data_IF_241021882930
#
_entry.id   IF_241021882930
#
_cell.length_a   1.000
_cell.length_b   1.000
_cell.length_c   1.000
_cell.angle_alpha   90.00
_cell.angle_beta   90.00
_cell.angle_gamma   90.00
#
_symmetry.space_group_name_H-M   'P 1'
#
loop_
_entity.id
_entity.type
_entity.pdbx_description
1 polymer ?
#
# COMPACT_ATOMS: atom_id res chain seq x y z
N UNK A 1 2.42 17.14 7.27
CA UNK A 1 2.53 16.04 8.49
C UNK A 1 0.80 15.52 7.74
N UNK A 2 0.53 14.29 7.45
CA UNK A 2 -0.51 13.88 7.29
C UNK A 2 -1.78 13.93 8.64
N UNK A 3 -2.91 14.24 7.89
CA UNK A 3 -3.73 14.81 9.31
C UNK A 3 -4.77 13.34 9.42
N UNK A 4 -5.03 12.84 10.85
CA UNK A 4 -5.39 11.89 11.51
C UNK A 4 -6.70 11.46 10.14
N UNK A 5 -7.14 12.27 9.55
CA UNK A 5 -8.44 12.56 8.44
C UNK A 5 -8.02 11.36 6.96
N UNK A 6 -6.73 11.94 6.80
CA UNK A 6 -6.02 11.42 5.48
C UNK A 6 -6.21 9.83 6.02
N UNK A 7 -5.67 9.50 7.44
CA UNK A 7 -5.04 7.60 7.87
C UNK A 7 -6.71 7.38 7.59
N UNK A 8 -7.26 7.32 8.09
CA UNK A 8 -9.35 6.94 8.38
C UNK A 8 -9.35 7.03 7.05
N UNK A 9 -9.80 7.95 6.06
CA UNK A 9 -10.00 7.97 4.33
C UNK A 9 -9.22 6.80 3.64
N UNK A 10 -7.67 6.69 4.17
CA UNK A 10 -7.12 5.21 3.16
C UNK A 10 -7.66 4.06 3.89
N UNK A 11 -7.91 4.20 5.49
CA UNK A 11 -8.43 2.69 5.90
C UNK A 11 -10.10 2.30 5.21
N UNK A 12 -10.33 3.13 5.46
CA UNK A 12 -12.20 2.86 4.49
C UNK A 12 -12.16 2.75 3.24
N UNK A 13 -10.93 3.04 2.30
CA UNK A 13 -11.06 2.81 1.36
C UNK A 13 -10.45 1.19 0.88
N UNK A 14 -9.68 1.33 1.25
CA UNK A 14 -9.00 -0.25 1.97
C UNK A 14 -9.29 -1.51 2.21
N UNK A 15 -10.57 -0.81 3.44
CA UNK A 15 -11.73 -1.90 4.11
C UNK A 15 -12.18 -2.38 2.88
N UNK A 16 -13.08 -1.84 1.87
CA UNK A 16 -13.49 -1.99 0.59
C UNK A 16 -13.50 -2.52 -0.06
N UNK A 17 -11.90 -2.85 -0.50
CA UNK A 17 -11.49 -3.13 -1.33
C UNK A 17 -11.22 -4.74 -0.65
N UNK A 18 -10.92 -5.26 0.61
CA UNK A 18 -10.06 -6.33 1.48
C UNK A 18 -11.90 -6.68 1.17
N UNK A 19 -13.39 -6.31 1.55
CA UNK A 19 -14.46 -6.41 1.82
C UNK A 19 -14.56 -7.70 0.45
N UNK A 20 -14.96 -6.73 -0.74
CA UNK A 20 -14.82 -6.98 -2.26
C UNK A 20 -13.88 -8.22 -3.08
N UNK A 21 -12.79 -8.58 -1.55
CA UNK A 21 -11.85 -10.16 -2.06
C UNK A 21 -10.85 -9.58 -2.57
N UNK A 22 -10.26 -8.48 -2.92
CA UNK A 22 -9.02 -7.98 -3.36
C UNK A 22 -7.79 -8.07 -2.47
N UNK A 23 -6.63 -9.23 -2.88
CA UNK A 23 -5.24 -9.11 -2.15
C UNK A 23 -5.11 -7.68 -1.94
N UNK A 24 -4.33 -7.73 -0.41
CA UNK A 24 -3.17 -6.48 -0.22
C UNK A 24 -2.16 -7.21 0.58
N UNK A 25 -0.90 -6.56 -0.48
CA UNK A 25 -0.11 -6.56 -0.01
C UNK A 25 1.14 -5.19 0.53
N UNK A 26 2.11 -4.95 1.27
CA UNK A 26 3.08 -4.76 1.53
C UNK A 26 4.56 -5.07 1.61
N UNK A 27 5.23 -4.44 0.85
CA UNK A 27 6.42 -5.09 0.43
C UNK A 27 6.70 -6.58 -0.02
N UNK A 28 5.87 -6.91 -0.41
CA UNK A 28 5.84 -8.24 -0.88
C UNK A 28 4.62 -9.37 -0.46
N UNK A 29 4.65 -8.96 1.47
CA UNK A 29 4.04 -9.97 2.07
C UNK A 29 2.31 -9.31 2.24
N UNK A 30 1.32 -10.20 2.35
CA UNK A 30 0.20 -10.45 2.67
C UNK A 30 -0.47 -9.46 3.83
N UNK A 31 -0.68 -8.28 3.96
CA UNK A 31 -1.66 -7.30 4.96
C UNK A 31 -2.71 -7.14 4.99
N UNK A 32 -3.27 -6.85 6.09
CA UNK A 32 -4.62 -5.78 6.32
C UNK A 32 -4.70 -4.44 6.15
N UNK A 33 -5.68 -3.86 5.84
CA UNK A 33 -6.03 -2.51 5.81
C UNK A 33 -5.52 -1.90 6.89
N UNK A 34 -5.40 -2.21 7.77
CA UNK A 34 -4.90 -1.54 9.28
C UNK A 34 -3.56 -1.53 9.10
N UNK A 35 -3.04 -2.88 8.81
CA UNK A 35 -1.12 -3.31 8.73
C UNK A 35 -0.49 -2.13 7.65
N UNK A 36 -1.10 -1.45 6.42
CA UNK A 36 -0.95 -0.85 5.76
C UNK A 36 -0.41 0.52 5.83
N UNK A 37 -2.62 1.45 6.74
CA UNK A 37 -2.12 2.14 7.59
C UNK A 37 -1.32 2.34 8.58
N UNK A 38 -1.15 1.66 9.16
CA UNK A 38 -0.43 1.79 10.17
C UNK A 38 1.57 1.87 9.80
N UNK A 39 1.58 1.33 8.82
CA UNK A 39 2.88 1.48 7.73
C UNK A 39 3.04 2.89 7.14
N UNK A 40 1.95 3.44 7.03
CA UNK A 40 1.83 4.75 6.26
C UNK A 40 2.01 5.81 7.21
N UNK A 41 1.29 5.60 8.47
CA UNK A 41 1.69 6.05 9.65
C UNK A 41 2.84 6.30 10.24
N UNK A 42 3.49 5.28 10.37
CA UNK A 42 5.02 5.34 11.23
C UNK A 42 6.20 5.86 10.04
N UNK A 43 6.07 5.90 8.75
CA UNK A 43 6.72 6.15 7.63
C UNK A 43 6.81 7.39 7.44
N UNK A 44 7.99 8.27 6.51
CA UNK A 44 7.56 9.66 6.41
C UNK A 44 6.78 9.74 4.95
N UNK A 45 6.22 10.70 4.62
CA UNK A 45 5.30 11.10 3.64
C UNK A 45 5.87 11.38 1.91
N UNK A 46 5.11 9.66 1.23
CA UNK A 46 5.55 9.51 0.20
C UNK A 46 6.68 7.97 0.20
N UNK A 47 6.36 7.15 1.01
CA UNK A 47 7.48 6.35 1.17
C UNK A 47 7.05 4.76 0.40
N UNK A 48 5.70 4.80 0.20
CA UNK A 48 5.40 3.65 -0.23
C UNK A 48 4.01 4.47 -1.46
N UNK A 49 4.39 3.80 -2.74
CA UNK A 49 3.88 3.49 -4.24
C UNK A 49 2.76 2.37 -3.85
N UNK A 50 1.90 2.74 -4.37
CA UNK A 50 0.27 1.88 -4.62
C UNK A 50 0.38 1.21 -6.03
N UNK A 51 0.76 0.08 -6.29
CA UNK A 51 -0.14 -0.51 -7.37
C UNK A 51 -1.09 -1.60 -7.88
N UNK A 52 -1.70 -1.75 -8.64
CA UNK A 52 -2.68 -2.44 -9.22
C UNK A 52 -2.55 -3.39 -10.26
N UNK A 53 -2.77 -4.51 -9.46
CA UNK A 53 -2.80 -5.83 -10.42
C UNK A 53 -4.05 -6.44 -10.56
N UNK A 54 -4.07 -6.14 -11.85
CA UNK A 54 -5.52 -6.31 -12.78
C UNK A 54 -5.32 -8.11 -13.24
N UNK A 55 -6.41 -8.57 -12.63
CA UNK A 55 -6.68 -9.94 -13.01
C UNK A 55 -7.27 -10.05 -15.43
N UNK A 56 -7.33 -10.67 -15.20
CA UNK A 56 -7.21 -11.22 -17.26
C UNK A 56 -8.70 -10.58 -17.07
N UNK A 57 -9.98 -10.86 -16.64
CA UNK A 57 -11.23 -10.62 -16.29
C UNK A 57 -11.38 -8.52 -16.75
N UNK A 58 -10.31 -7.97 -16.17
CA UNK A 58 -9.58 -6.79 -16.21
C UNK A 58 -10.41 -6.13 -14.98
N UNK A 59 -10.70 -7.00 -13.44
CA UNK A 59 -10.71 -5.99 -12.45
C UNK A 59 -9.42 -6.07 -11.32
N UNK A 60 -9.63 -5.34 -10.14
CA UNK A 60 -8.29 -5.22 -9.98
C UNK A 60 -8.62 -6.33 -8.47
N UNK A 61 -7.61 -7.81 -8.96
CA UNK A 61 -7.04 -8.46 -7.95
C UNK A 61 -6.25 -8.02 -6.57
N UNK A 62 -5.42 -7.40 -6.96
CA UNK A 62 -4.53 -6.91 -5.96
C UNK A 62 -4.08 -5.49 -5.93
N UNK A 63 -4.18 -4.84 -4.38
CA UNK A 63 -3.46 -3.48 -4.06
C UNK A 63 -1.96 -4.40 -3.88
N UNK A 64 -0.64 -3.22 -4.21
CA UNK A 64 0.74 -3.81 -3.68
C UNK A 64 1.28 -2.81 -3.48
N UNK A 65 1.75 -2.24 -1.96
CA UNK A 65 2.29 -1.32 -1.46
C UNK A 65 3.44 -1.82 -1.56
N UNK A 66 4.40 -0.77 -2.50
CA UNK A 66 6.17 -0.74 -1.81
C UNK A 66 6.52 0.25 -1.67
N UNK A 67 7.54 0.06 -0.56
CA UNK A 67 8.38 0.83 -0.40
C UNK A 67 9.60 1.30 -1.55
N UNK A 68 9.48 2.76 -1.49
CA UNK A 68 10.08 3.53 -2.64
C UNK A 68 11.82 3.94 -2.32
N UNK A 69 11.48 4.21 -1.16
CA UNK A 69 13.02 4.43 -0.46
C UNK A 69 13.64 3.36 -0.22
N UNK A 70 13.49 2.16 -0.62
CA UNK A 70 14.25 0.89 -0.87
C UNK A 70 15.07 0.84 -2.03
N UNK A 71 14.58 1.11 -3.34
CA UNK A 71 15.33 1.19 -4.56
C UNK A 71 15.85 2.29 -4.78
N UNK A 72 16.12 3.82 -3.87
CA UNK A 72 16.85 4.56 -3.96
C UNK A 72 18.48 3.87 -2.85
N UNK A 73 18.45 2.65 -2.23
CA UNK A 73 19.72 2.53 -2.10
C UNK A 73 20.02 1.51 -2.79
N UNK A 74 19.79 0.55 -3.80
CA UNK A 74 20.16 -0.02 -4.96
C UNK A 74 21.01 1.00 -6.07
N UNK A 75 20.52 1.69 -6.14
CA UNK A 75 21.70 2.43 -6.92
C UNK A 75 22.91 3.30 -6.66
N UNK A 76 23.05 3.16 -5.29
CA UNK A 76 24.43 3.68 -4.71
C UNK A 76 25.08 2.53 -4.58
N UNK A 77 25.62 1.49 -5.16
CA UNK A 77 26.30 0.63 -5.37
C UNK A 77 27.67 1.06 -6.25
N UNK A 78 28.74 1.33 -5.68
CA UNK A 78 29.91 2.17 -6.87
C UNK A 78 30.38 0.84 -8.13
#
# INVERSE_FOLDING_TARGET
>A
MKTEEVYRKLYAELEKYEEEGVDMRIDGYQASPMQIVTAHMIKEEGTYMRDYVINPEGNIERLSFVNINHYRQAEITP
#
